data_IF_512414314693
#
_entry.id   IF_512414314693
#
_cell.length_a   1.000
_cell.length_b   1.000
_cell.length_c   1.000
_cell.angle_alpha   90.00
_cell.angle_beta   90.00
_cell.angle_gamma   90.00
#
_symmetry.space_group_name_H-M   'P 1'
#
loop_
_entity.id
_entity.type
_entity.pdbx_description
1 polymer ?
#
# COMPACT_ATOMS: atom_id res chain seq x y z
N UNK A 1 4.65 11.47 -9.17
CA UNK A 1 5.32 10.29 -10.18
C UNK A 1 4.50 10.32 -11.49
N UNK A 2 2.82 9.76 -11.36
CA UNK A 2 2.25 9.56 -12.15
C UNK A 2 1.65 10.66 -12.79
N UNK A 3 1.32 12.12 -12.21
CA UNK A 3 1.37 13.38 -12.97
C UNK A 3 2.03 13.59 -13.99
N UNK A 4 3.64 13.59 -13.40
CA UNK A 4 4.70 13.79 -14.46
C UNK A 4 4.47 13.31 -16.09
N UNK A 5 3.90 11.87 -15.87
CA UNK A 5 3.96 11.44 -16.95
C UNK A 5 2.51 11.18 -17.44
N UNK A 6 1.41 11.47 -16.72
CA UNK A 6 0.30 12.08 -17.44
C UNK A 6 0.36 13.23 -17.58
N UNK A 7 1.12 14.13 -17.32
CA UNK A 7 1.33 15.46 -18.51
C UNK A 7 2.58 15.88 -19.76
N UNK A 8 3.32 14.69 -19.65
CA UNK A 8 4.02 14.40 -20.38
C UNK A 8 3.58 13.81 -21.63
N UNK A 9 2.32 12.88 -21.92
CA UNK A 9 1.49 11.93 -22.39
C UNK A 9 1.00 12.88 -23.04
N UNK A 10 0.13 13.83 -22.34
CA UNK A 10 -0.70 14.89 -22.72
C UNK A 10 -0.52 15.89 -23.94
N UNK A 11 1.05 16.29 -23.47
CA UNK A 11 1.49 17.49 -24.12
C UNK A 11 2.70 16.65 -25.63
N UNK A 12 2.80 15.58 -24.97
CA UNK A 12 3.80 15.30 -26.71
C UNK A 12 3.60 13.59 -26.38
N UNK A 13 2.36 13.32 -27.32
CA UNK A 13 1.64 12.31 -27.67
C UNK A 13 1.77 11.29 -28.58
N UNK A 14 2.87 12.03 -29.11
CA UNK A 14 3.60 10.85 -30.99
C UNK A 14 5.15 10.70 -30.55
N UNK A 15 5.80 11.29 -29.34
CA UNK A 15 6.99 11.29 -28.82
C UNK A 15 7.44 11.01 -27.13
N UNK A 16 6.14 10.37 -26.54
CA UNK A 16 5.96 9.59 -25.17
C UNK A 16 7.45 9.58 -24.88
N UNK A 17 7.74 8.21 -25.71
CA UNK A 17 8.98 7.34 -25.31
C UNK A 17 10.48 7.95 -24.67
N UNK A 18 10.88 9.33 -25.62
CA UNK A 18 11.35 10.04 -25.87
C UNK A 18 11.25 11.22 -24.65
N UNK A 19 10.27 11.58 -24.46
CA UNK A 19 10.21 12.37 -22.96
C UNK A 19 10.02 11.76 -21.81
N UNK A 20 9.50 10.11 -21.49
CA UNK A 20 9.82 9.05 -20.09
C UNK A 20 11.20 9.68 -20.01
N UNK A 21 12.31 9.43 -20.86
CA UNK A 21 14.10 9.10 -19.90
C UNK A 21 13.71 10.63 -19.21
N UNK A 22 13.29 11.47 -20.00
CA UNK A 22 13.86 13.04 -18.92
C UNK A 22 13.02 13.24 -18.39
N UNK A 23 11.33 12.71 -18.24
CA UNK A 23 10.39 13.36 -17.31
C UNK A 23 11.29 12.14 -15.64
N UNK A 24 11.35 11.15 -16.35
CA UNK A 24 12.48 10.02 -15.35
C UNK A 24 13.84 10.32 -14.54
N UNK A 25 14.54 11.28 -15.22
CA UNK A 25 15.63 11.91 -14.63
C UNK A 25 15.63 13.55 -13.68
N UNK A 26 14.31 13.98 -14.52
CA UNK A 26 13.80 14.86 -13.40
C UNK A 26 13.33 14.40 -12.38
N UNK A 27 12.94 13.43 -12.64
CA UNK A 27 12.17 12.61 -11.38
C UNK A 27 13.26 12.34 -9.76
N UNK A 28 14.29 11.91 -10.69
CA UNK A 28 15.25 11.48 -10.00
C UNK A 28 16.20 12.97 -9.45
N UNK A 29 16.70 13.74 -10.00
CA UNK A 29 17.24 14.75 -9.34
C UNK A 29 16.01 15.34 -8.36
N UNK A 30 14.72 15.50 -8.12
CA UNK A 30 13.27 16.31 -7.83
C UNK A 30 13.56 15.70 -5.85
N UNK A 31 13.61 16.40 -5.38
CA UNK A 31 13.26 15.84 -3.81
C UNK A 31 11.84 15.39 -3.70
N UNK A 32 11.91 13.95 -3.40
CA UNK A 32 10.49 13.98 -3.04
C UNK A 32 9.71 14.48 -1.85
N UNK A 33 8.39 14.53 -1.70
CA UNK A 33 7.66 15.35 -0.38
C UNK A 33 7.28 13.84 0.72
N UNK A 34 7.62 12.74 0.63
CA UNK A 34 7.83 11.58 1.44
C UNK A 34 9.21 11.57 2.31
N UNK A 35 10.25 11.41 1.29
CA UNK A 35 11.34 11.08 1.79
C UNK A 35 12.46 12.47 1.93
N UNK A 36 11.93 13.24 1.23
CA UNK A 36 12.58 14.94 1.46
C UNK A 36 13.73 14.75 0.68
N UNK A 37 14.32 13.86 0.44
CA UNK A 37 16.00 13.61 -0.32
C UNK A 37 15.20 12.95 -1.99
N UNK A 38 16.18 13.35 -2.80
CA UNK A 38 16.22 12.88 -4.01
C UNK A 38 16.66 11.21 -3.85
N UNK A 39 15.72 10.59 -4.84
CA UNK A 39 16.27 9.38 -5.70
C UNK A 39 17.81 8.86 -5.78
N UNK A 40 18.12 10.27 -6.45
CA UNK A 40 19.94 10.07 -6.99
C UNK A 40 20.63 10.28 -5.47
N UNK A 41 20.32 10.24 -4.73
CA UNK A 41 21.03 10.64 -3.41
C UNK A 41 20.64 9.29 -2.36
N UNK A 42 19.84 8.95 -2.33
CA UNK A 42 19.30 7.73 -1.58
C UNK A 42 20.02 6.48 -2.63
N UNK A 43 20.12 6.22 -3.89
CA UNK A 43 21.02 5.49 -4.34
C UNK A 43 22.24 5.35 -4.87
N UNK A 44 22.79 6.44 -4.60
CA UNK A 44 24.58 6.88 -5.04
C UNK A 44 25.16 7.60 -3.76
N UNK A 45 24.45 7.98 -2.79
CA UNK A 45 24.95 8.70 -1.61
C UNK A 45 25.37 10.36 -2.00
N UNK A 46 25.38 10.52 -3.61
CA UNK A 46 25.49 12.02 -3.74
C UNK A 46 24.82 12.53 -5.43
N UNK A 47 24.54 13.55 -5.57
CA UNK A 47 23.72 13.66 -6.75
C UNK A 47 24.33 13.32 -7.67
N UNK A 48 23.22 12.89 -9.00
CA UNK A 48 24.07 12.40 -10.37
C UNK A 48 24.32 13.98 -11.04
N UNK A 49 26.10 14.03 -11.96
CA UNK A 49 25.77 15.25 -12.46
C UNK A 49 25.12 14.96 -14.00
N UNK A 50 24.01 16.14 -13.94
CA UNK A 50 23.32 16.27 -15.21
C UNK A 50 24.12 16.87 -16.10
N UNK A 51 23.93 17.10 -17.14
CA UNK A 51 24.51 17.87 -18.47
C UNK A 51 24.54 19.54 -18.46
N UNK A 52 22.93 19.57 -17.87
CA UNK A 52 23.18 21.20 -17.38
C UNK A 52 23.98 21.62 -16.69
N UNK A 53 24.77 21.05 -15.65
CA UNK A 53 25.96 21.57 -14.71
C UNK A 53 27.20 21.30 -15.17
N UNK A 54 27.08 20.60 -16.19
CA UNK A 54 28.45 20.35 -17.36
C UNK A 54 28.91 21.67 -17.83
N UNK A 55 28.03 22.35 -18.23
CA UNK A 55 28.12 23.92 -19.31
C UNK A 55 28.84 25.04 -18.02
N UNK A 56 28.71 25.08 -17.00
CA UNK A 56 28.82 26.41 -15.88
C UNK A 56 30.24 25.86 -15.11
N UNK A 57 30.84 24.08 -15.90
CA UNK A 57 32.05 23.40 -15.50
C UNK A 57 31.59 23.30 -13.39
N UNK A 58 31.94 21.64 -13.25
CA UNK A 58 31.56 21.36 -12.20
C UNK A 58 32.17 22.05 -10.95
N UNK A 59 31.19 22.30 -9.74
CA UNK A 59 31.39 22.93 -8.55
C UNK A 59 32.76 22.09 -7.92
N UNK A 60 33.77 23.06 -7.27
CA UNK A 60 34.96 21.91 -6.35
C UNK A 60 34.16 21.50 -5.41
N UNK A 61 34.10 19.73 -5.91
CA UNK A 61 33.66 18.55 -4.53
C UNK A 61 34.41 19.14 -3.49
N UNK A 62 33.44 19.62 -2.54
CA UNK A 62 34.81 20.15 -1.52
C UNK A 62 35.16 18.36 -0.86
N UNK A 63 34.63 17.52 -1.46
CA UNK A 63 35.32 15.89 -1.04
C UNK A 63 36.01 15.10 -1.62
N UNK A 64 36.33 15.90 -2.75
CA UNK A 64 37.69 15.24 -3.87
C UNK A 64 38.44 15.50 -3.42
N UNK A 65 39.58 16.31 -2.54
CA UNK A 65 41.18 16.39 -2.35
C UNK A 65 41.57 15.73 -1.15
N UNK A 66 40.89 15.15 -0.50
CA UNK A 66 41.50 14.17 0.27
C UNK A 66 41.12 12.32 0.17
N UNK A 67 40.40 11.99 -0.78
CA UNK A 67 40.33 10.67 -0.80
C UNK A 67 41.03 10.13 -1.65
N UNK A 68 42.21 9.84 -2.42
CA UNK A 68 43.23 9.67 -2.75
C UNK A 68 43.36 7.86 -2.76
N UNK A 69 42.39 7.20 -1.57
CA UNK A 69 42.64 5.72 -1.23
C UNK A 69 41.88 5.69 -1.90
N UNK A 70 41.12 4.54 -2.60
CA UNK A 70 40.22 3.38 -2.50
C UNK A 70 39.37 2.92 -1.77
N UNK A 71 39.46 2.28 -0.25
CA UNK A 71 39.40 1.93 0.90
C UNK A 71 38.65 3.27 1.52
N UNK A 72 38.99 4.88 1.36
CA UNK A 72 38.70 5.28 2.49
C UNK A 72 37.28 5.98 1.94
N UNK A 73 36.96 6.19 0.43
CA UNK A 73 35.88 6.52 -0.18
C UNK A 73 35.36 5.54 0.20
N UNK A 74 35.44 4.16 -0.13
CA UNK A 74 34.23 3.69 0.52
C UNK A 74 33.83 3.49 1.31
N UNK A 75 34.42 3.70 2.69
CA UNK A 75 33.82 3.96 4.13
C UNK A 75 32.87 5.17 4.09
N UNK A 76 33.37 6.72 3.47
CA UNK A 76 32.34 7.25 3.04
C UNK A 76 31.01 7.63 2.34
N UNK A 77 31.64 6.57 1.10
CA UNK A 77 30.39 5.97 0.70
C UNK A 77 29.34 5.62 1.52
N UNK A 78 29.28 4.51 2.12
CA UNK A 78 28.70 3.58 3.27
C UNK A 78 27.98 4.47 4.31
N UNK A 79 29.04 5.36 5.12
CA UNK A 79 28.12 6.14 5.60
C UNK A 79 27.30 7.21 4.74
N UNK A 80 27.62 7.95 4.33
CA UNK A 80 26.63 8.84 3.36
C UNK A 80 25.22 8.20 2.96
N UNK A 81 25.48 6.74 2.52
CA UNK A 81 24.14 5.73 2.13
C UNK A 81 23.32 5.78 3.67
N UNK A 82 24.22 5.43 5.02
CA UNK A 82 23.50 4.81 5.95
C UNK A 82 22.77 6.18 6.53
N UNK A 83 23.51 7.78 6.73
CA UNK A 83 22.80 8.98 6.77
C UNK A 83 21.78 9.30 5.91
N UNK A 84 21.42 8.77 4.77
CA UNK A 84 20.52 9.07 3.42
C UNK A 84 19.34 8.59 3.92
N UNK A 85 19.59 6.90 4.09
CA UNK A 85 18.71 5.86 4.32
C UNK A 85 18.28 6.64 6.09
N UNK A 86 18.72 6.73 6.57
CA UNK A 86 17.82 7.15 8.77
C UNK A 86 17.27 8.70 8.20
N UNK A 87 17.54 9.71 7.40
CA UNK A 87 16.94 10.60 7.72
C UNK A 87 15.55 10.40 6.73
N UNK A 88 15.67 9.57 5.24
CA UNK A 88 14.65 8.87 4.50
C UNK A 88 13.50 8.44 5.38
N UNK A 89 13.96 7.06 6.25
CA UNK A 89 13.09 6.41 7.23
C UNK A 89 12.17 7.43 7.67
N UNK A 90 13.05 8.44 8.98
CA UNK A 90 12.64 9.61 9.42
C UNK A 90 10.99 10.18 8.94
N UNK A 91 11.42 10.86 7.80
CA UNK A 91 10.66 11.71 6.71
C UNK A 91 9.20 10.56 6.49
N UNK A 92 9.74 9.14 6.09
CA UNK A 92 8.47 8.50 5.59
C UNK A 92 7.54 8.43 6.99
N UNK A 93 8.58 7.78 8.12
CA UNK A 93 7.33 7.85 10.08
C UNK A 93 6.60 8.80 9.93
N UNK A 94 7.07 10.44 9.69
CA UNK A 94 6.00 11.64 9.91
C UNK A 94 5.18 11.63 8.33
N UNK A 95 5.70 11.02 7.48
CA UNK A 95 4.92 11.17 6.13
C UNK A 95 3.65 9.93 6.62
N UNK A 96 3.95 8.75 7.26
CA UNK A 96 3.05 8.04 7.46
C UNK A 96 1.80 8.52 8.78
N UNK A 97 2.52 9.42 9.62
CA UNK A 97 1.39 9.45 10.37
C UNK A 97 0.58 10.82 10.14
N UNK A 98 1.15 11.54 9.16
CA UNK A 98 0.51 12.58 8.47
C UNK A 98 -0.65 12.13 7.43
N UNK A 99 -0.21 10.85 6.97
CA UNK A 99 -1.71 10.48 6.43
C UNK A 99 -2.56 9.54 7.10
N UNK A 100 -2.26 8.87 8.22
CA UNK A 100 -3.13 8.34 9.07
C UNK A 100 -4.10 9.08 9.82
N UNK A 101 -3.47 10.35 10.52
CA UNK A 101 -4.03 11.48 10.53
C UNK A 101 -4.97 12.26 9.80
N UNK A 102 -4.94 11.99 8.08
CA UNK A 102 -5.67 13.05 7.56
C UNK A 102 -6.53 11.53 7.49
N UNK A 103 -6.02 10.33 7.03
CA UNK A 103 -7.61 9.62 6.98
C UNK A 103 -8.58 9.43 7.84
N UNK A 104 -7.92 9.32 9.52
CA UNK A 104 -8.82 9.03 10.57
C UNK A 104 -9.95 10.07 10.74
N UNK A 105 -9.29 11.94 10.46
CA UNK A 105 -10.41 12.81 10.00
C UNK A 105 -11.61 12.41 8.97
N UNK A 106 -11.21 11.58 8.42
CA UNK A 106 -12.22 11.38 6.81
C UNK A 106 -13.29 10.09 7.23
N UNK A 107 -12.37 9.48 8.44
CA UNK A 107 -13.47 8.09 8.67
C UNK A 107 -15.08 8.69 9.80
N UNK A 108 -15.95 8.26 8.90
CA UNK A 108 -17.25 8.73 9.79
C UNK A 108 -17.36 6.90 10.76
N UNK A 109 -17.50 7.43 11.67
CA UNK A 109 -17.25 6.15 12.99
C UNK A 109 -18.62 5.73 12.53
N UNK A 110 -19.14 4.75 12.35
CA UNK A 110 -20.53 3.92 12.07
C UNK A 110 -20.07 3.09 13.31
N UNK A 111 -21.16 3.25 14.23
CA UNK A 111 -21.40 2.31 15.26
C UNK A 111 -21.86 0.96 14.94
N UNK A 112 -21.64 -0.44 14.85
CA UNK A 112 -22.15 -1.49 14.52
C UNK A 112 -22.80 -1.80 15.46
N UNK A 113 -23.79 -2.11 15.12
CA UNK A 113 -24.74 -2.76 16.50
C UNK A 113 -25.00 -4.79 16.21
N UNK A 114 -24.28 -5.41 17.36
CA UNK A 114 -24.32 -6.50 17.04
C UNK A 114 -25.86 -7.26 16.80
N UNK A 115 -25.65 -8.25 15.48
CA UNK A 115 -27.03 -8.59 15.32
C UNK A 115 -27.14 -8.48 14.12
N UNK A 116 -26.58 -7.34 13.59
CA UNK A 116 -27.48 -6.59 11.75
C UNK A 116 -26.23 -6.91 11.29
N UNK A 117 -26.15 -7.48 9.72
CA UNK A 117 -25.61 -8.05 8.49
C UNK A 117 -25.43 -6.51 8.11
N UNK A 118 -23.70 -6.29 7.95
CA UNK A 118 -23.44 -5.11 7.06
C UNK A 118 -22.63 -5.95 5.44
N UNK A 119 -23.04 -4.94 4.93
CA UNK A 119 -22.34 -5.13 3.56
C UNK A 119 -20.98 -4.87 3.52
N UNK A 120 -19.83 -5.45 3.48
CA UNK A 120 -18.31 -5.13 3.06
C UNK A 120 -18.49 -5.38 1.85
N UNK A 121 -18.28 -4.00 1.05
CA UNK A 121 -18.07 -3.83 -0.22
C UNK A 121 -16.65 -4.45 -0.75
N UNK A 122 -16.32 -5.65 -1.39
CA UNK A 122 -15.00 -6.29 -1.55
C UNK A 122 -15.00 -5.95 -2.46
N UNK A 123 -13.54 -5.16 -2.95
CA UNK A 123 -12.25 -4.45 -3.89
C UNK A 123 -13.02 -4.84 -4.95
N UNK A 124 -13.15 -6.34 -5.40
CA UNK A 124 -13.94 -6.54 -6.74
C UNK A 124 -15.07 -6.77 -6.90
N UNK A 125 -16.19 -6.27 -7.56
CA UNK A 125 -17.82 -6.26 -8.39
C UNK A 125 -18.08 -7.92 -8.59
N UNK A 126 -18.24 -8.39 -7.13
CA UNK A 126 -18.92 -9.82 -7.17
C UNK A 126 -20.70 -9.76 -7.94
N UNK A 127 -20.77 -9.86 -9.16
CA UNK A 127 -22.35 -9.89 -9.22
C UNK A 127 -23.59 -10.79 -8.96
N UNK A 128 -22.97 -11.17 -7.13
CA UNK A 128 -24.05 -12.53 -7.06
C UNK A 128 -24.91 -11.91 -6.22
N UNK A 129 -26.28 -12.27 -6.58
CA UNK A 129 -27.71 -11.88 -5.94
C UNK A 129 -27.28 -12.38 -4.72
N UNK A 130 -27.59 -11.78 -3.68
CA UNK A 130 -27.62 -11.63 -2.61
C UNK A 130 -28.83 -12.92 -2.01
N UNK A 131 -29.24 -14.02 -1.33
CA UNK A 131 -30.34 -14.74 -1.07
C UNK A 131 -29.60 -13.92 0.79
N UNK A 132 -30.95 -13.02 0.79
CA UNK A 132 -31.26 -13.23 2.45
C UNK A 132 -32.33 -14.03 2.96
N UNK A 133 -31.42 -14.71 4.61
CA UNK A 133 -31.93 -15.66 4.89
C UNK A 133 -33.34 -15.19 5.37
N UNK A 134 -34.47 -16.18 5.39
CA UNK A 134 -35.74 -15.44 5.98
C UNK A 134 -35.57 -14.98 7.34
N UNK A 135 -36.20 -13.81 7.94
CA UNK A 135 -35.69 -13.49 9.17
C UNK A 135 -36.40 -14.90 10.35
N UNK A 136 -35.75 -15.18 11.41
CA UNK A 136 -36.04 -16.30 12.23
C UNK A 136 -37.14 -15.65 13.21
N UNK A 137 -38.29 -16.26 13.68
CA UNK A 137 -39.10 -15.57 14.23
C UNK A 137 -38.55 -15.50 15.73
N UNK A 138 -39.22 -14.96 16.30
CA UNK A 138 -38.79 -14.10 17.54
C UNK A 138 -39.50 -15.36 18.82
N UNK A 139 -38.68 -15.56 19.29
CA UNK A 139 -38.64 -16.74 20.45
C UNK A 139 -39.20 -16.16 21.93
N UNK A 140 -40.55 -14.97 21.45
CA UNK A 140 -41.04 -14.46 23.10
C UNK A 140 -42.93 -14.83 22.86
N UNK A 141 -43.62 -15.29 21.98
CA UNK A 141 -44.54 -15.66 21.84
C UNK A 141 -44.64 -17.29 22.81
N UNK A 142 -45.27 -17.47 23.82
CA UNK A 142 -45.48 -18.59 24.83
C UNK A 142 -46.67 -19.30 24.17
N UNK A 143 -46.70 -19.32 23.05
CA UNK A 143 -48.00 -20.00 22.48
C UNK A 143 -47.10 -21.25 21.81
N UNK A 144 -46.51 -22.54 21.47
CA UNK A 144 -46.37 -23.84 20.77
C UNK A 144 -46.33 -25.11 21.58
N UNK A 145 -47.26 -25.61 21.45
CA UNK A 145 -48.23 -27.05 22.23
C UNK A 145 -47.07 -28.13 21.06
N UNK A 146 -46.29 -28.51 21.76
CA UNK A 146 -45.46 -30.05 21.51
C UNK A 146 -46.58 -30.69 20.17
N UNK A 147 -45.84 -30.92 19.20
CA UNK A 147 -46.44 -32.08 18.19
C UNK A 147 -45.09 -32.98 17.62
N UNK A 148 -45.28 -33.90 17.22
CA UNK A 148 -44.64 -35.11 17.04
C UNK A 148 -43.37 -34.88 15.87
N UNK A 149 -41.95 -35.24 16.26
CA UNK A 149 -40.53 -35.41 15.38
C UNK A 149 -41.51 -36.54 14.15
N UNK A 150 -41.74 -35.71 13.13
CA UNK A 150 -41.30 -36.41 11.94
C UNK A 150 -40.48 -36.19 10.62
N UNK A 151 -38.86 -36.42 11.36
CA UNK A 151 -38.67 -36.97 10.13
C UNK A 151 -38.11 -36.02 9.23
N UNK A 152 -36.12 -36.15 9.04
CA UNK A 152 -35.80 -35.54 8.26
C UNK A 152 -35.16 -36.42 7.11
N UNK A 153 -35.62 -35.73 5.45
CA UNK A 153 -35.67 -36.04 4.08
C UNK A 153 -34.26 -35.69 3.69
N UNK A 154 -33.74 -36.92 3.64
CA UNK A 154 -32.32 -37.15 2.79
C UNK A 154 -31.83 -36.44 1.64
N UNK A 155 -32.90 -36.10 0.92
CA UNK A 155 -32.64 -36.03 -1.13
C UNK A 155 -31.95 -34.99 -1.63
N UNK A 156 -31.94 -33.88 -0.81
CA UNK A 156 -31.05 -33.09 -1.60
C UNK A 156 -29.56 -33.09 -1.80
N UNK A 157 -29.25 -33.93 -2.94
CA UNK A 157 -28.16 -34.43 -3.68
C UNK A 157 -26.74 -33.32 -3.52
N UNK A 158 -26.27 -33.82 -2.49
CA UNK A 158 -24.26 -33.14 -2.80
C UNK A 158 -24.29 -33.13 -4.75
N UNK A 159 -23.77 -31.77 -5.47
CA UNK A 159 -22.72 -31.51 -5.81
C UNK A 159 -21.81 -30.69 -5.15
N UNK A 160 -20.51 -30.54 -4.56
CA UNK A 160 -19.42 -31.45 -5.78
C UNK A 160 -18.65 -30.46 -5.72
N UNK A 161 -17.77 -30.12 -4.38
CA UNK A 161 -16.46 -29.31 -4.16
C UNK A 161 -15.48 -30.18 -4.38
N UNK A 162 -14.67 -30.29 -5.22
CA UNK A 162 -13.16 -30.79 -4.98
C UNK A 162 -12.60 -30.58 -4.20
N UNK A 163 -11.85 -31.04 -3.59
CA UNK A 163 -10.82 -30.24 -2.80
C UNK A 163 -9.50 -30.33 -3.46
N UNK A 164 -8.60 -29.27 -2.72
CA UNK A 164 -7.35 -29.13 -3.20
C UNK A 164 -6.62 -27.65 -2.14
N UNK A 165 -6.33 -28.69 -1.04
CA UNK A 165 -5.54 -27.76 0.37
C UNK A 165 -3.94 -27.19 -0.19
N UNK A 166 -3.12 -26.90 0.57
CA UNK A 166 -3.51 -26.93 1.82
C UNK A 166 -2.81 -25.74 3.10
N UNK A 167 -3.74 -26.18 4.28
CA UNK A 167 -2.98 -25.55 5.13
C UNK A 167 -2.40 -24.03 5.81
N UNK A 168 -3.36 -23.87 6.87
CA UNK A 168 -2.08 -22.64 8.03
C UNK A 168 -3.47 -22.29 8.94
N UNK A 169 -3.66 -22.12 10.30
CA UNK A 169 -4.44 -22.27 10.33
C UNK A 169 -4.70 -20.72 11.75
N UNK A 170 -6.03 -19.86 11.95
CA UNK A 170 -6.31 -19.09 12.80
C UNK A 170 -7.75 -19.49 13.33
N UNK A 171 -7.66 -20.28 14.61
CA UNK A 171 -8.38 -20.77 15.65
C UNK A 171 -8.87 -18.95 15.86
N UNK A 172 -10.36 -18.96 15.61
CA UNK A 172 -11.06 -18.13 16.83
C UNK A 172 -11.44 -18.99 18.22
N UNK A 173 -10.15 -18.83 19.00
CA UNK A 173 -10.98 -19.43 20.91
C UNK A 173 -11.46 -17.68 21.11
N UNK A 174 -13.18 -18.04 21.29
CA UNK A 174 -14.34 -16.83 22.09
C UNK A 174 -13.51 -17.26 23.49
N UNK A 175 -12.36 -16.66 23.93
CA UNK A 175 -12.67 -16.42 25.57
C UNK A 175 -13.56 -15.13 25.57
N UNK A 176 -14.38 -15.38 26.48
CA UNK A 176 -15.43 -14.33 27.43
C UNK A 176 -14.80 -14.45 29.00
N UNK A 177 -13.99 -13.23 29.17
CA UNK A 177 -14.48 -12.95 30.41
C UNK A 177 -13.88 -11.26 30.55
#
# INVERSE_FOLDING_TARGET
MQNILATTADRCHWDWDLMTHYALMAYRATQHSSTRLTPNILLFGKEVTEPVDLVPGLPPDNDNIDTNTPPQYVMKLRERLGLSHQLAREALGKSVERAKQQYDKNICQTQHKVGVWHLIKGTKRIKNKLVVPPPQPDLSSSDAVIGPLHLWDPTIRRRGFSCGGPRGPWFFTASYA
#
